data_IF_638650148828
#
_entry.id   IF_638650148828
#
_cell.length_a   1.000
_cell.length_b   1.000
_cell.length_c   1.000
_cell.angle_alpha   90.00
_cell.angle_beta   90.00
_cell.angle_gamma   90.00
#
_symmetry.space_group_name_H-M   'P 1'
#
loop_
_entity.id
_entity.type
_entity.pdbx_description
1 polymer ?
#
# COMPACT_ATOMS: atom_id res chain seq x y z
N UNK A 1 -2.50 10.88 22.11
CA UNK A 1 -1.17 10.24 21.56
C UNK A 1 -0.80 11.58 21.07
N UNK A 2 0.73 11.54 21.12
CA UNK A 2 1.31 12.70 21.24
C UNK A 2 2.60 12.37 20.29
N UNK A 3 3.00 12.42 18.94
CA UNK A 3 3.96 11.86 18.15
C UNK A 3 4.55 13.27 17.14
N UNK A 4 6.00 13.30 17.40
CA UNK A 4 6.78 14.60 16.34
C UNK A 4 7.94 13.90 15.41
N UNK A 5 7.50 14.33 14.32
CA UNK A 5 8.61 13.06 13.31
C UNK A 5 9.05 14.27 12.16
N UNK A 6 10.35 14.14 11.47
CA UNK A 6 10.78 14.66 10.67
C UNK A 6 10.97 13.71 9.65
N UNK A 7 10.57 13.80 8.12
CA UNK A 7 10.54 12.63 6.76
C UNK A 7 12.19 13.50 6.43
N UNK A 8 12.66 12.98 5.74
CA UNK A 8 14.13 13.84 4.87
C UNK A 8 13.81 13.50 3.44
N UNK A 9 13.32 12.56 3.16
CA UNK A 9 12.16 11.82 1.61
C UNK A 9 10.60 12.05 1.53
N UNK A 10 10.39 13.38 1.61
CA UNK A 10 9.10 14.06 1.57
C UNK A 10 8.47 13.38 -0.19
N UNK A 11 9.11 12.93 -0.92
CA UNK A 11 8.06 12.28 -1.95
C UNK A 11 7.75 11.04 -1.66
N UNK A 12 8.47 10.17 -0.90
CA UNK A 12 7.93 8.74 -0.39
C UNK A 12 6.45 8.86 0.49
N UNK A 13 6.84 9.98 1.08
CA UNK A 13 5.47 10.57 2.60
C UNK A 13 4.28 10.75 1.83
N UNK A 14 4.81 11.43 0.09
CA UNK A 14 3.22 12.26 -0.67
C UNK A 14 2.98 10.67 -0.96
N UNK A 15 3.63 10.09 -1.47
CA UNK A 15 3.43 9.13 -2.02
C UNK A 15 2.38 7.65 -1.79
N UNK A 16 3.06 7.68 -0.30
CA UNK A 16 2.37 6.81 0.18
C UNK A 16 0.83 7.02 0.99
N UNK A 17 1.13 8.11 1.77
CA UNK A 17 -0.11 8.99 1.75
C UNK A 17 -1.13 8.80 0.68
N UNK A 18 -0.66 8.86 -0.89
CA UNK A 18 -1.77 9.23 -1.88
C UNK A 18 -1.95 7.53 -2.03
N UNK A 19 -1.64 6.88 -1.50
CA UNK A 19 -1.45 5.07 -1.83
C UNK A 19 -2.78 4.74 -1.09
N UNK A 20 -2.58 5.46 0.46
CA UNK A 20 -3.44 4.82 1.50
C UNK A 20 -4.72 5.73 1.16
N UNK A 21 -5.17 6.86 0.51
CA UNK A 21 -6.03 7.58 -0.07
C UNK A 21 -7.02 6.68 -0.89
N UNK A 22 -6.17 6.26 -2.04
CA UNK A 22 -6.93 5.55 -3.06
C UNK A 22 -7.99 4.25 -1.78
N UNK A 23 -7.26 3.95 -1.02
CA UNK A 23 -8.06 2.87 -0.59
C UNK A 23 -9.21 3.00 0.72
N UNK A 24 -9.02 4.41 1.34
CA UNK A 24 -9.80 5.04 2.11
C UNK A 24 -9.23 6.65 2.77
N UNK A 25 -10.79 7.55 3.13
CA UNK A 25 -9.90 8.55 3.20
C UNK A 25 -10.07 8.79 4.35
N UNK A 26 -10.19 7.74 5.46
CA UNK A 26 -9.94 7.60 6.75
C UNK A 26 -8.38 6.74 7.37
N UNK A 27 -7.65 7.14 8.29
CA UNK A 27 -6.53 5.94 8.69
C UNK A 27 -6.52 5.70 10.00
N UNK A 28 -6.23 4.98 10.18
CA UNK A 28 -6.34 4.79 11.55
C UNK A 28 -4.27 4.98 12.00
N UNK A 29 -3.61 5.45 12.68
CA UNK A 29 -2.63 5.47 12.99
C UNK A 29 -2.03 5.48 14.55
N UNK A 30 -1.22 4.65 15.14
CA UNK A 30 -0.62 4.44 15.95
C UNK A 30 0.84 4.35 16.41
N UNK A 31 0.55 5.35 17.30
CA UNK A 31 2.58 5.19 17.49
C UNK A 31 3.08 4.84 18.70
N UNK A 32 3.97 4.52 18.40
CA UNK A 32 4.89 3.44 19.84
C UNK A 32 6.39 3.96 19.18
N UNK A 33 7.20 3.06 19.93
CA UNK A 33 8.43 3.41 20.07
C UNK A 33 9.42 3.00 19.10
N UNK A 34 8.93 2.06 18.90
CA UNK A 34 9.79 1.49 17.24
C UNK A 34 9.08 2.30 16.44
N UNK A 35 8.35 3.23 15.82
CA UNK A 35 7.55 3.84 14.98
C UNK A 35 6.13 3.45 15.04
N UNK A 36 5.90 4.26 13.44
CA UNK A 36 4.15 4.27 12.92
C UNK A 36 3.21 3.15 12.42
N UNK A 37 2.26 2.55 12.63
CA UNK A 37 1.70 1.76 12.09
C UNK A 37 0.29 2.57 11.52
N UNK A 38 -0.25 2.50 10.38
CA UNK A 38 -0.93 3.34 9.77
C UNK A 38 -1.93 1.70 9.15
N UNK A 39 -3.75 2.09 9.15
CA UNK A 39 -4.42 0.90 8.64
C UNK A 39 -5.21 2.02 8.07
N UNK A 40 -5.73 1.28 6.68
CA UNK A 40 -6.70 1.74 6.31
C UNK A 40 -7.64 0.81 5.57
N UNK A 41 -9.06 1.13 5.29
CA UNK A 41 -9.78 -0.21 4.85
C UNK A 41 -10.90 0.68 3.99
N UNK A 42 -11.34 -0.14 2.93
CA UNK A 42 -12.33 0.59 2.05
C UNK A 42 -13.65 0.33 3.05
N UNK A 43 -14.81 1.27 1.90
CA UNK A 43 -15.76 1.02 3.00
C UNK A 43 -16.37 0.12 2.57
N UNK A 44 -16.27 -0.65 1.87
CA UNK A 44 -16.96 -2.23 1.48
C UNK A 44 -16.35 -3.78 1.59
N UNK A 45 -15.36 -3.28 2.62
CA UNK A 45 -14.08 -3.93 2.94
C UNK A 45 -13.46 -4.87 1.81
N UNK A 46 -13.13 -4.64 0.68
CA UNK A 46 -12.75 -5.46 -0.42
C UNK A 46 -11.29 -5.11 0.28
N UNK A 47 -10.69 -4.25 0.26
CA UNK A 47 -9.55 -3.24 0.05
C UNK A 47 -8.80 -3.38 1.10
N UNK A 48 -7.54 -3.29 1.54
CA UNK A 48 -6.82 -2.45 2.59
C UNK A 48 -5.60 -2.64 2.83
N UNK A 49 -4.95 -1.46 3.30
CA UNK A 49 -3.49 -1.15 3.42
C UNK A 49 -3.19 -1.31 4.31
N UNK A 50 -1.65 -2.19 5.36
CA UNK A 50 -1.36 -1.65 6.23
C UNK A 50 -0.09 -1.33 6.32
N UNK A 51 0.55 -0.58 6.67
CA UNK A 51 1.64 -0.01 6.41
C UNK A 51 2.35 0.27 7.88
N UNK A 52 3.53 -0.41 7.94
CA UNK A 52 4.80 -0.16 9.21
C UNK A 52 5.87 0.52 8.92
N UNK A 53 5.91 1.47 9.52
CA UNK A 53 7.38 2.48 9.21
C UNK A 53 7.60 2.83 10.50
N UNK A 54 9.10 2.13 10.59
CA UNK A 54 10.18 1.97 11.72
C UNK A 54 10.79 3.52 11.83
N UNK A 55 10.99 3.57 13.42
CA UNK A 55 12.04 4.84 13.66
C UNK A 55 12.58 5.32 12.99
N UNK A 56 13.46 4.48 12.90
CA UNK A 56 15.04 4.38 11.47
C UNK A 56 14.32 4.99 10.14
N UNK A 57 13.32 5.01 9.89
CA UNK A 57 12.70 5.86 8.77
C UNK A 57 12.59 7.24 8.67
N UNK A 58 12.66 8.20 10.00
CA UNK A 58 12.63 9.39 10.19
C UNK A 58 13.91 9.71 10.41
N UNK A 59 14.31 11.15 9.88
CA UNK A 59 15.18 11.90 10.64
C UNK A 59 15.19 12.34 11.98
N UNK A 60 13.72 12.48 12.59
CA UNK A 60 13.86 12.94 13.63
C UNK A 60 12.88 12.17 14.20
N UNK A 61 12.51 11.67 15.46
CA UNK A 61 11.05 10.63 15.89
C UNK A 61 10.89 10.51 17.07
N UNK A 62 10.34 11.49 17.71
CA UNK A 62 9.79 10.98 19.65
C UNK A 62 8.62 11.13 19.58
N UNK A 63 8.01 10.12 20.55
CA UNK A 63 7.13 10.23 21.07
C UNK A 63 7.21 10.72 22.48
N UNK A 64 6.03 11.65 22.77
CA UNK A 64 5.73 11.99 23.91
C UNK A 64 4.40 11.30 24.71
N UNK A 65 3.95 10.70 23.72
CA UNK A 65 2.72 10.32 24.30
C UNK A 65 2.13 9.37 23.32
N UNK A 66 2.13 7.41 23.74
CA UNK A 66 1.90 6.64 22.75
C UNK A 66 0.24 6.31 22.58
N UNK A 67 -0.45 5.76 21.47
CA UNK A 67 -1.48 5.73 21.29
C UNK A 67 -1.83 5.86 20.30
N UNK A 68 -3.59 5.67 19.76
CA UNK A 68 -4.45 6.02 18.32
C UNK A 68 -4.80 6.94 17.78
N UNK A 69 -5.16 7.01 16.68
CA UNK A 69 -5.89 8.46 16.12
C UNK A 69 -6.36 8.28 14.85
N UNK A 70 -7.74 8.24 14.77
CA UNK A 70 -8.30 8.17 13.17
C UNK A 70 -8.28 9.85 13.05
N UNK A 71 -7.23 9.52 11.64
CA UNK A 71 -6.90 11.22 10.59
C UNK A 71 -7.95 10.75 9.23
N UNK A 72 -8.54 11.88 8.90
CA UNK A 72 -8.91 11.82 7.49
C UNK A 72 -7.92 12.19 6.91
N UNK A 73 -7.38 12.18 5.76
CA UNK A 73 -6.00 11.82 5.26
C UNK A 73 -5.80 12.81 3.77
N UNK A 74 -7.17 13.05 3.36
CA UNK A 74 -7.50 13.83 2.02
C UNK A 74 -6.96 15.29 2.37
N UNK A 75 -7.22 16.32 3.16
CA UNK A 75 -6.46 17.29 3.15
C UNK A 75 -5.31 17.71 3.55
N UNK A 76 -4.55 16.29 3.94
CA UNK A 76 -2.61 16.17 4.55
C UNK A 76 -2.52 15.84 2.89
N UNK A 77 -2.82 14.80 1.86
CA UNK A 77 -2.54 14.59 0.39
C UNK A 77 -2.69 15.75 0.13
N UNK A 78 -3.25 16.56 -0.12
CA UNK A 78 -3.73 18.03 -0.35
C UNK A 78 -2.78 19.02 -0.27
N UNK A 79 -2.52 19.04 0.65
CA UNK A 79 -1.02 19.60 1.48
C UNK A 79 0.48 19.44 0.68
N UNK A 80 0.15 18.16 0.71
CA UNK A 80 1.45 17.66 0.11
C UNK A 80 1.84 17.80 -1.27
N UNK A 81 0.57 18.03 -2.11
CA UNK A 81 0.64 17.82 -3.52
C UNK A 81 1.52 19.00 -4.31
N UNK A 82 1.92 19.91 -3.57
CA UNK A 82 3.51 20.32 -4.07
C UNK A 82 4.33 20.44 -3.30
N UNK A 83 4.49 19.39 -2.32
CA UNK A 83 5.55 19.16 -2.42
C UNK A 83 7.19 18.38 -3.56
N UNK A 84 8.17 19.01 -3.39
CA UNK A 84 8.88 18.77 -4.50
C UNK A 84 9.90 18.10 -3.92
N UNK A 85 11.33 16.96 -4.51
CA UNK A 85 11.92 16.57 -3.97
C UNK A 85 12.68 17.34 -3.62
N UNK A 86 13.80 16.94 -2.25
CA UNK A 86 14.63 18.01 -1.63
C UNK A 86 13.88 18.89 -0.51
N UNK A 87 12.81 18.85 -0.29
CA UNK A 87 11.40 19.40 0.74
C UNK A 87 12.12 18.49 1.96
N UNK A 88 11.89 19.02 3.02
CA UNK A 88 11.77 18.47 4.15
C UNK A 88 10.68 18.46 4.74
N UNK A 89 9.56 17.85 6.07
CA UNK A 89 8.74 17.49 6.49
C UNK A 89 8.56 17.05 7.45
N UNK A 90 8.39 18.16 8.41
CA UNK A 90 8.10 18.19 9.98
C UNK A 90 6.69 17.91 9.91
N UNK A 91 6.21 16.57 10.91
CA UNK A 91 4.47 16.65 11.23
C UNK A 91 4.93 16.30 13.00
N UNK A 92 3.77 16.93 13.51
CA UNK A 92 3.43 17.00 14.96
C UNK A 92 1.73 16.54 14.97
N UNK A 93 1.60 15.19 15.60
CA UNK A 93 0.13 14.56 15.32
C UNK A 93 -0.32 14.27 16.71
N UNK A 94 -1.61 14.86 17.39
CA UNK A 94 -1.94 14.98 18.63
C UNK A 94 -3.25 14.74 18.33
N UNK A 95 -4.10 14.16 19.31
CA UNK A 95 -5.63 13.70 19.50
C UNK A 95 -6.58 14.75 18.73
N UNK A 96 -5.75 16.18 18.96
CA UNK A 96 -6.94 17.78 18.55
C UNK A 96 -6.04 18.21 17.33
N UNK A 97 -5.06 18.14 17.10
CA UNK A 97 -4.07 18.36 15.66
C UNK A 97 -3.49 17.89 14.79
N UNK A 98 -2.79 17.95 13.96
CA UNK A 98 -2.04 17.35 12.90
C UNK A 98 -1.21 18.94 12.78
N UNK A 99 -0.12 19.38 13.06
CA UNK A 99 0.53 20.24 12.27
C UNK A 99 1.21 19.34 11.00
N UNK A 100 1.60 20.38 10.41
CA UNK A 100 2.67 19.93 8.69
C UNK A 100 3.19 21.47 8.34
N UNK A 101 4.80 21.19 8.89
CA UNK A 101 5.44 22.48 8.48
C UNK A 101 6.49 21.17 7.20
N UNK A 102 6.86 22.44 5.73
CA UNK A 102 7.31 22.19 4.96
C UNK A 102 8.24 23.05 4.88
N UNK A 103 9.50 22.91 4.15
CA UNK A 103 10.40 23.96 3.85
C UNK A 103 11.08 23.12 2.65
N UNK A 104 11.50 24.15 1.67
CA UNK A 104 12.23 23.94 0.86
C UNK A 104 13.80 23.64 0.74
N UNK A 105 14.39 22.94 0.19
CA UNK A 105 15.87 22.27 0.40
C UNK A 105 16.76 23.63 0.52
N UNK A 106 16.50 24.58 0.04
CA UNK A 106 17.58 26.34 0.39
C UNK A 106 16.69 26.90 1.33
N UNK A 107 15.45 26.51 1.70
CA UNK A 107 15.16 27.37 2.74
C UNK A 107 14.01 28.77 2.86
N UNK A 108 14.23 29.45 1.28
CA UNK A 108 13.06 30.04 0.58
C UNK A 108 11.52 30.10 0.71
N UNK A 109 11.53 29.10 0.90
CA UNK A 109 9.93 28.29 1.07
C UNK A 109 9.78 27.55 2.96
N UNK A 110 8.94 28.01 3.38
CA UNK A 110 8.44 27.21 4.27
C UNK A 110 6.75 27.57 4.66
N UNK A 111 6.10 26.38 4.64
CA UNK A 111 4.36 26.19 4.61
C UNK A 111 4.03 25.58 5.88
N UNK A 112 3.30 26.34 6.69
CA UNK A 112 2.69 25.39 8.04
C UNK A 112 1.32 25.12 7.82
N UNK A 113 0.82 24.20 7.75
CA UNK A 113 -0.59 23.62 7.71
C UNK A 113 -0.82 23.00 9.36
N UNK A 114 -2.15 23.69 9.73
CA UNK A 114 -2.60 23.17 10.70
C UNK A 114 -4.15 22.29 10.35
N UNK A 115 -4.23 21.15 10.65
CA UNK A 115 -5.02 20.29 10.31
C UNK A 115 -5.95 19.64 11.75
N UNK A 116 -7.23 19.79 11.85
CA UNK A 116 -8.10 18.71 13.21
C UNK A 116 -8.61 17.76 12.59
N UNK A 117 -7.96 16.78 13.32
CA UNK A 117 -7.90 15.75 12.90
C UNK A 117 -9.37 15.40 12.86
N UNK A 118 -10.52 14.36 12.08
CA UNK A 118 -11.54 13.82 11.98
C UNK A 118 -11.36 12.89 13.44
N UNK A 119 -12.45 12.72 14.05
CA UNK A 119 -12.53 12.21 15.13
C UNK A 119 -13.63 11.08 14.55
N UNK A 120 -12.74 10.24 14.10
CA UNK A 120 -13.21 8.68 13.64
C UNK A 120 -13.51 7.76 14.80
N UNK A 121 -14.05 6.42 14.47
CA UNK A 121 -13.65 5.34 15.25
C UNK A 121 -12.22 4.75 14.87
N UNK A 122 -11.02 4.79 15.87
CA UNK A 122 -9.92 3.47 15.52
C UNK A 122 -10.49 2.09 14.97
N UNK A 123 -9.97 2.16 13.86
CA UNK A 123 -10.51 0.52 12.90
C UNK A 123 -9.11 -0.23 12.88
N UNK A 124 -9.06 -0.82 14.35
CA UNK A 124 -8.04 -1.80 13.77
C UNK A 124 -8.30 -3.10 13.17
N UNK A 125 -8.22 -3.84 11.66
CA UNK A 125 -8.43 -4.86 11.68
C UNK A 125 -7.45 -5.84 12.67
N UNK A 126 -7.45 -6.75 13.70
CA UNK A 126 -6.63 -8.22 13.12
C UNK A 126 -6.66 -8.91 11.86
N UNK A 127 -6.18 -8.28 10.94
CA UNK A 127 -5.73 -9.15 9.91
C UNK A 127 -5.51 -10.59 9.99
N UNK A 128 -5.82 -11.97 9.95
CA UNK A 128 -5.07 -13.49 10.11
C UNK A 128 -4.00 -13.12 9.44
N UNK A 129 -3.20 -14.02 9.94
CA UNK A 129 -2.26 -14.52 9.49
C UNK A 129 -2.41 -15.71 8.39
N UNK A 130 -2.75 -14.82 6.78
CA UNK A 130 -2.99 -16.10 5.77
C UNK A 130 -1.70 -16.67 5.60
N UNK A 131 -2.05 -18.33 5.83
CA UNK A 131 -1.05 -19.15 5.63
C UNK A 131 -1.53 -18.94 4.04
N UNK A 132 -0.51 -18.14 2.82
CA UNK A 132 -0.72 -18.38 1.64
C UNK A 132 0.73 -19.76 1.13
N UNK A 133 -0.43 -20.09 0.09
CA UNK A 133 0.36 -21.43 -0.57
C UNK A 133 1.36 -20.58 -1.73
N UNK A 134 0.90 -19.76 -2.17
CA UNK A 134 2.34 -18.99 -3.48
C UNK A 134 2.70 -17.72 -2.89
N UNK A 135 3.91 -17.42 -3.09
CA UNK A 135 4.37 -16.22 -2.61
C UNK A 135 5.60 -16.12 -4.63
N UNK A 136 4.93 -14.98 -4.99
CA UNK A 136 5.86 -14.64 -6.37
C UNK A 136 6.47 -13.13 -6.07
N UNK A 137 7.89 -13.00 -6.59
CA UNK A 137 8.73 -11.88 -6.63
C UNK A 137 8.36 -11.57 -7.73
N UNK A 138 8.32 -10.05 -8.31
CA UNK A 138 8.03 -9.97 -9.65
C UNK A 138 8.37 -8.25 -9.47
N UNK A 139 9.08 -7.18 -10.45
CA UNK A 139 9.18 -5.98 -10.97
C UNK A 139 7.25 -5.50 -10.76
N UNK A 140 7.34 -4.74 -10.29
CA UNK A 140 5.66 -3.99 -10.05
C UNK A 140 5.22 -3.59 -11.52
N UNK A 141 6.27 -2.72 -12.37
CA UNK A 141 6.32 -2.67 -13.67
C UNK A 141 5.28 -3.77 -14.44
N UNK A 142 5.87 -5.05 -14.36
CA UNK A 142 5.59 -6.27 -15.09
C UNK A 142 3.53 -6.58 -14.59
N UNK A 143 3.42 -6.75 -13.71
CA UNK A 143 2.48 -6.74 -12.85
C UNK A 143 1.30 -5.56 -13.89
N UNK A 144 2.14 -4.37 -13.33
CA UNK A 144 0.91 -3.64 -13.97
C UNK A 144 0.55 -3.67 -15.59
N UNK A 145 1.15 -3.82 -16.15
CA UNK A 145 1.41 -4.28 -17.67
C UNK A 145 0.51 -5.42 -18.32
N UNK A 146 0.28 -6.76 -17.14
CA UNK A 146 -0.39 -7.16 -17.40
C UNK A 146 -1.95 -7.31 -17.18
N UNK A 147 -2.26 -6.45 -15.82
CA UNK A 147 -3.29 -5.87 -15.14
C UNK A 147 -3.79 -5.18 -16.18
N UNK A 148 -3.57 -4.15 -16.88
CA UNK A 148 -3.42 -2.98 -17.72
C UNK A 148 -4.08 -3.78 -18.96
N UNK A 149 -3.51 -4.71 -19.70
CA UNK A 149 -3.40 -5.41 -20.84
C UNK A 149 -5.05 -6.63 -20.80
N UNK A 150 -5.34 -6.98 -19.20
CA UNK A 150 -6.19 -7.65 -18.64
C UNK A 150 -7.62 -7.19 -18.57
N UNK A 151 -7.52 -5.98 -18.43
CA UNK A 151 -8.74 -4.88 -18.20
C UNK A 151 -9.55 -4.49 -19.50
N UNK A 152 -8.72 -4.92 -20.56
CA UNK A 152 -9.19 -4.96 -21.88
C UNK A 152 -10.55 -5.53 -21.87
N UNK A 153 -9.98 -7.09 -21.31
CA UNK A 153 -11.47 -8.00 -21.48
C UNK A 153 -12.05 -8.53 -20.72
N UNK A 154 -11.75 -8.09 -19.14
CA UNK A 154 -12.80 -8.41 -18.24
C UNK A 154 -12.91 -7.12 -16.45
N UNK A 155 -13.45 -6.99 -15.91
CA UNK A 155 -13.40 -6.61 -15.01
C UNK A 155 -12.34 -7.53 -13.82
N UNK A 156 -12.39 -8.88 -13.93
CA UNK A 156 -11.74 -9.98 -13.17
C UNK A 156 -10.91 -10.68 -13.90
N UNK A 157 -10.11 -10.98 -13.16
CA UNK A 157 -8.98 -12.12 -13.82
C UNK A 157 -8.64 -13.12 -12.96
N UNK A 158 -8.53 -14.35 -12.83
CA UNK A 158 -7.68 -15.79 -12.31
C UNK A 158 -6.35 -15.58 -11.94
N UNK A 159 -6.25 -15.61 -10.57
CA UNK A 159 -4.43 -15.99 -11.07
C UNK A 159 -4.32 -17.57 -10.75
N UNK A 160 -3.28 -18.16 -10.95
CA UNK A 160 -2.80 -19.10 -10.98
C UNK A 160 -1.17 -19.49 -10.23
N UNK A 161 -0.92 -19.69 -9.77
CA UNK A 161 0.51 -20.33 -9.85
C UNK A 161 0.98 -21.89 -9.29
N UNK A 162 1.71 -22.19 -10.19
CA UNK A 162 1.81 -23.85 -10.16
C UNK A 162 3.48 -23.75 -10.33
N UNK A 163 4.29 -24.87 -9.81
CA UNK A 163 5.41 -24.83 -10.41
C UNK A 163 6.11 -24.80 -11.48
N UNK A 164 7.12 -23.13 -11.11
CA UNK A 164 7.38 -23.20 -12.31
C UNK A 164 6.74 -22.05 -13.10
N UNK A 165 5.96 -21.40 -12.52
CA UNK A 165 5.25 -20.61 -13.05
C UNK A 165 3.80 -19.93 -12.56
N UNK A 166 3.66 -18.55 -12.89
CA UNK A 166 2.37 -17.50 -12.40
C UNK A 166 1.78 -17.09 -13.49
N UNK A 167 0.26 -17.13 -13.60
CA UNK A 167 -0.36 -16.90 -14.48
C UNK A 167 -1.60 -16.06 -14.42
N UNK A 168 -1.97 -15.17 -14.93
CA UNK A 168 -3.37 -13.99 -14.72
C UNK A 168 -4.08 -14.46 -16.09
N UNK A 169 -5.34 -14.89 -16.04
CA UNK A 169 -5.74 -14.71 -17.00
C UNK A 169 -7.08 -14.50 -16.96
N UNK A 170 -8.07 -13.70 -17.92
CA UNK A 170 -8.79 -13.11 -18.14
C UNK A 170 -9.83 -13.28 -18.77
N UNK A 171 -11.39 -13.61 -18.89
CA UNK A 171 -11.51 -13.85 -20.02
C UNK A 171 -13.25 -13.16 -19.91
N UNK A 172 -14.24 -13.31 -20.98
CA UNK A 172 -15.47 -12.58 -21.23
C UNK A 172 -16.19 -13.65 -22.01
N UNK A 173 -17.68 -13.15 -22.80
CA UNK A 173 -18.50 -14.00 -23.64
C UNK A 173 -17.46 -13.82 -25.44
N UNK A 174 -16.62 -13.30 -25.49
CA UNK A 174 -16.46 -12.90 -26.75
C UNK A 174 -14.62 -13.07 -27.00
N UNK A 175 -13.88 -12.93 -25.41
CA UNK A 175 -12.44 -12.30 -25.61
C UNK A 175 -11.85 -13.15 -24.73
N UNK A 176 -10.64 -13.91 -24.13
CA UNK A 176 -9.68 -14.62 -23.17
C UNK A 176 -8.69 -13.93 -23.41
N UNK A 177 -7.82 -13.80 -22.50
CA UNK A 177 -6.44 -13.18 -22.37
C UNK A 177 -5.70 -13.94 -21.55
N UNK A 178 -4.49 -14.05 -21.83
CA UNK A 178 -3.47 -15.22 -20.68
C UNK A 178 -2.29 -14.73 -20.47
N UNK A 179 -1.91 -14.66 -19.21
CA UNK A 179 -0.61 -13.98 -19.70
C UNK A 179 0.56 -14.24 -18.31
N UNK A 180 1.85 -15.12 -18.50
CA UNK A 180 2.59 -16.00 -18.34
C UNK A 180 4.03 -15.44 -17.73
N UNK A 181 4.35 -15.38 -16.19
CA UNK A 181 5.30 -15.33 -16.05
C UNK A 181 6.04 -16.58 -15.63
N UNK A 182 7.29 -16.71 -16.25
CA UNK A 182 8.18 -18.03 -15.49
C UNK A 182 9.21 -17.30 -15.09
N UNK A 183 9.91 -18.20 -14.33
CA UNK A 183 11.42 -17.24 -13.30
C UNK A 183 12.37 -17.17 -14.39
N UNK A 184 13.02 -16.00 -14.39
CA UNK A 184 14.06 -15.14 -14.98
C UNK A 184 14.90 -14.75 -14.59
N UNK A 185 16.50 -14.65 -14.29
CA UNK A 185 17.49 -14.37 -13.81
C UNK A 185 17.47 -13.88 -12.36
N UNK A 186 16.64 -14.18 -11.40
CA UNK A 186 15.87 -13.42 -9.86
C UNK A 186 15.13 -12.38 -10.28
N UNK A 187 14.80 -12.02 -11.25
CA UNK A 187 13.98 -10.85 -11.27
C UNK A 187 12.44 -11.57 -11.02
N UNK A 188 12.08 -12.71 -11.50
CA UNK A 188 10.85 -12.93 -11.31
C UNK A 188 11.10 -14.40 -10.52
N UNK A 189 10.38 -14.49 -9.20
CA UNK A 189 11.05 -15.95 -8.44
C UNK A 189 9.85 -16.14 -7.76
N UNK A 190 9.32 -17.41 -8.14
CA UNK A 190 7.84 -18.15 -7.95
C UNK A 190 7.81 -18.81 -7.12
N UNK A 191 7.50 -19.26 -5.78
CA UNK A 191 7.58 -20.33 -4.75
C UNK A 191 6.57 -20.86 -4.33
N UNK A 192 5.51 -22.05 -4.70
CA UNK A 192 4.23 -22.48 -4.21
C UNK A 192 4.36 -23.62 -3.42
N UNK A 193 3.93 -23.34 -2.21
CA UNK A 193 3.53 -25.12 -1.46
C UNK A 193 2.12 -25.39 -1.49
N UNK A 194 2.19 -26.47 -2.15
CA UNK A 194 0.99 -27.31 -2.61
C UNK A 194 0.48 -27.01 -3.40
N UNK A 195 1.08 -27.15 -4.77
CA UNK A 195 0.60 -26.84 -6.08
C UNK A 195 -0.96 -27.18 -6.57
N UNK A 196 -1.67 -26.56 -7.35
CA UNK A 196 -1.29 -25.07 -7.56
C UNK A 196 -2.40 -24.41 -6.55
N UNK A 197 -1.73 -23.21 -6.76
CA UNK A 197 -2.89 -21.86 -6.20
C UNK A 197 -3.62 -21.37 -7.21
N UNK A 198 -4.80 -21.42 -6.47
CA UNK A 198 -5.56 -19.96 -7.56
C UNK A 198 -6.56 -19.46 -6.72
N UNK A 199 -7.19 -18.36 -6.87
CA UNK A 199 -7.93 -17.03 -6.80
C UNK A 199 -8.43 -16.29 -8.08
N UNK A 200 -9.70 -16.01 -7.77
CA UNK A 200 -10.07 -14.68 -8.34
C UNK A 200 -9.97 -13.37 -7.82
N UNK A 201 -9.75 -11.87 -8.56
CA UNK A 201 -9.79 -10.97 -8.03
C UNK A 201 -9.89 -9.68 -9.20
N UNK A 202 -11.01 -8.41 -7.98
CA UNK A 202 -10.53 -7.50 -9.08
C UNK A 202 -9.69 -6.54 -10.24
N UNK A 203 -9.71 -6.46 -11.20
CA UNK A 203 -8.32 -6.15 -12.19
C UNK A 203 -8.64 -4.32 -11.68
N UNK A 204 -9.56 -3.90 -11.53
CA UNK A 204 -9.51 -2.51 -11.46
C UNK A 204 -8.59 -2.25 -9.80
N UNK A 205 -8.99 -3.41 -8.82
CA UNK A 205 -8.44 -2.96 -7.25
C UNK A 205 -6.89 -3.55 -7.74
N UNK A 206 -6.70 -4.40 -8.47
CA UNK A 206 -5.10 -5.05 -8.82
C UNK A 206 -4.44 -3.45 -9.43
N UNK A 207 -5.17 -2.91 -10.52
CA UNK A 207 -4.54 -1.83 -11.16
C UNK A 207 -4.22 -0.81 -9.99
N UNK A 208 -5.40 -0.05 -9.74
CA UNK A 208 -5.40 0.84 -8.39
C UNK A 208 -4.08 0.56 -7.49
N UNK A 209 -3.70 -0.78 -7.05
CA UNK A 209 -3.20 -1.16 -5.99
C UNK A 209 -1.75 -1.16 -6.56
N UNK A 210 -1.37 -1.52 -7.21
CA UNK A 210 -0.01 -2.17 -7.89
C UNK A 210 0.44 -0.77 -8.81
N UNK A 211 -0.59 0.31 -9.24
CA UNK A 211 0.13 1.50 -9.41
C UNK A 211 1.01 2.46 -8.21
N UNK A 212 -0.33 2.82 -7.01
CA UNK A 212 -0.22 3.12 -5.93
C UNK A 212 1.57 2.45 -5.32
N UNK A 213 1.79 1.18 -5.18
CA UNK A 213 2.75 0.22 -4.95
C UNK A 213 4.18 0.66 -5.70
N UNK A 214 3.97 0.79 -7.11
CA UNK A 214 5.11 1.11 -8.15
C UNK A 214 5.72 2.92 -7.57
N UNK A 215 5.09 3.39 -6.98
CA UNK A 215 5.84 4.99 -6.65
C UNK A 215 6.56 4.39 -5.44
N UNK A 216 6.11 3.33 -4.60
CA UNK A 216 7.34 3.26 -3.37
C UNK A 216 8.31 2.76 -3.92
N UNK A 217 8.13 1.18 -4.77
CA UNK A 217 9.29 0.64 -4.81
C UNK A 217 9.16 -0.35 -5.97
N UNK A 218 10.25 -0.16 -7.05
CA UNK A 218 10.03 -1.49 -8.02
C UNK A 218 9.88 -2.68 -7.68
N UNK A 219 10.17 -3.40 -6.77
CA UNK A 219 9.80 -4.62 -6.55
C UNK A 219 8.67 -5.20 -5.69
N UNK A 220 7.95 -5.68 -6.33
CA UNK A 220 6.65 -6.57 -5.45
C UNK A 220 6.43 -7.90 -5.32
N UNK A 221 6.46 -8.34 -3.85
CA UNK A 221 5.95 -9.58 -3.61
C UNK A 221 3.94 -9.59 -4.08
N UNK A 222 4.12 -10.67 -4.27
CA UNK A 222 2.32 -11.29 -4.38
C UNK A 222 2.45 -12.83 -3.69
N UNK A 223 1.73 -12.55 -2.38
CA UNK A 223 1.04 -13.77 -1.73
C UNK A 223 -0.37 -14.13 -1.98
N UNK A 224 -0.70 -15.13 -2.60
CA UNK A 224 -1.91 -15.67 -2.20
C UNK A 224 -2.35 -17.26 -1.94
N UNK A 225 -3.52 -17.42 -2.04
CA UNK A 225 -4.19 -19.27 -1.44
C UNK A 225 -5.35 -18.87 -2.15
N UNK A 226 -5.92 -20.59 -2.46
CA UNK A 226 -7.44 -20.64 -3.20
C UNK A 226 -8.35 -19.94 -1.91
N UNK A 227 -9.22 -18.74 -2.95
CA UNK A 227 -10.10 -18.46 -2.82
C UNK A 227 -9.58 -17.38 -1.04
N UNK A 228 -8.31 -17.04 -0.72
CA UNK A 228 -8.26 -16.13 0.03
C UNK A 228 -7.84 -14.55 -0.13
N UNK A 229 -7.43 -13.43 0.47
CA UNK A 229 -7.26 -12.38 0.12
C UNK A 229 -5.66 -12.48 -0.48
N UNK A 230 -5.51 -11.92 -1.61
CA UNK A 230 -4.08 -11.64 -2.13
C UNK A 230 -3.45 -10.63 -1.31
N UNK A 231 -2.18 -10.16 -1.47
CA UNK A 231 -1.44 -9.45 -0.40
C UNK A 231 -0.03 -9.27 -1.76
N UNK A 232 -0.22 -8.13 -1.62
CA UNK A 232 0.65 -7.15 -2.95
C UNK A 232 1.42 -6.45 -1.37
N UNK A 233 2.85 -6.65 -1.00
CA UNK A 233 3.76 -6.27 -0.50
C UNK A 233 5.36 -5.50 -0.81
N UNK A 234 5.25 -4.53 -0.57
CA UNK A 234 6.81 -3.83 -1.18
C UNK A 234 7.55 -2.99 0.52
N UNK A 235 8.48 -2.66 -0.20
CA UNK A 235 9.67 -2.35 0.90
C UNK A 235 10.02 -1.27 0.54
N UNK A 236 10.98 -0.10 1.48
CA UNK A 236 11.42 0.56 1.52
C UNK A 236 12.25 1.22 2.33
N UNK A 237 13.59 1.21 2.24
CA UNK A 237 14.50 0.90 3.73
C UNK A 237 13.53 0.28 4.65
N UNK A 238 13.13 1.03 5.72
CA UNK A 238 12.30 0.73 7.00
C UNK A 238 10.98 0.76 6.60
N UNK A 239 10.77 1.24 5.55
CA UNK A 239 8.83 0.94 5.13
C UNK A 239 8.70 -0.09 5.14
N UNK A 240 7.55 -1.24 5.43
CA UNK A 240 6.80 -1.98 4.93
C UNK A 240 5.07 -1.85 4.45
N UNK A 241 5.11 -1.94 3.30
CA UNK A 241 3.36 -1.66 2.79
C UNK A 241 3.12 -2.94 2.24
N UNK A 242 1.92 -2.88 2.94
CA UNK A 242 1.16 -4.35 2.66
C UNK A 242 -0.27 -3.71 2.08
N UNK A 243 -0.52 -3.90 0.78
CA UNK A 243 -1.53 -3.67 0.73
C UNK A 243 -2.58 -5.29 -0.28
N UNK A 244 -4.02 -5.06 0.53
CA UNK A 244 -4.64 -6.69 0.89
C UNK A 244 -5.89 -6.42 0.12
N UNK A 245 -6.19 -7.82 -0.84
CA UNK A 245 -7.31 -7.59 -1.92
C UNK A 245 -8.17 -8.83 -1.46
N UNK A 246 -9.47 -8.56 -1.26
CA UNK A 246 -10.67 -9.83 -1.01
C UNK A 246 -10.65 -10.56 -2.48
N UNK A 247 -10.66 -11.70 -2.36
CA UNK A 247 -11.14 -12.48 -3.79
C UNK A 247 -12.47 -12.83 -4.01
N UNK A 248 -12.70 -12.59 -5.07
CA UNK A 248 -13.99 -12.73 -5.71
C UNK A 248 -14.91 -14.15 -5.33
N UNK A 249 -15.32 -14.66 -4.70
CA UNK A 249 -16.00 -15.66 -4.20
C UNK A 249 -17.24 -16.01 -4.78
N UNK A 250 -17.82 -17.50 -5.32
CA UNK A 250 -18.94 -17.62 -6.01
C UNK A 250 -19.13 -17.83 -7.45
N UNK A 251 -17.91 -18.39 -7.74
CA UNK A 251 -18.27 -18.63 -9.45
C UNK A 251 -18.16 -20.26 -9.78
#
# INVERSE_FOLDING_TARGET
>A
MKVEFMVGDSMILKDLLSAIYLVSDEVSVKAGDDGLRLFAIDFSRVAAMDVKISSGFFEEFVVEEKGDVCLGISDLVRCLKNVKRGYSVKMSLSDDEVSLNLASANGEINRKFLIHPYKGEVNWLNLPDFKHKAMIELPTSLLREAVQDLMKISDEAKMTADLGEFVIEAKNEVSAGKIKFAPYDNSIVINVEDPPAQSHYSLEWLDKLSKALAKISDGLMIRFSDNKPVELVTYYGCLDVRAILAPIVGR
#
